data_IF_225809666698
#
_entry.id   IF_225809666698
#
_cell.length_a   1.000
_cell.length_b   1.000
_cell.length_c   1.000
_cell.angle_alpha   90.00
_cell.angle_beta   90.00
_cell.angle_gamma   90.00
#
_symmetry.space_group_name_H-M   'P 1'
#
loop_
_entity.id
_entity.type
_entity.pdbx_description
1 polymer ?
#
# COMPACT_ATOMS: atom_id res chain seq x y z
N UNK A 1 16.95 3.10 -38.79
CA UNK A 1 16.53 3.54 -36.94
C UNK A 1 15.10 2.58 -37.08
N UNK A 2 15.15 1.35 -36.32
CA UNK A 2 13.86 0.90 -36.19
C UNK A 2 13.11 1.32 -35.34
N UNK A 3 11.86 2.08 -35.27
CA UNK A 3 10.89 2.78 -34.44
C UNK A 3 10.12 1.46 -33.72
N UNK A 4 10.92 1.33 -32.29
CA UNK A 4 10.23 0.81 -31.25
C UNK A 4 9.28 0.90 -30.48
N UNK A 5 7.47 0.03 -31.09
CA UNK A 5 6.57 0.72 -29.95
C UNK A 5 6.95 0.59 -28.41
N UNK A 6 7.32 1.34 -27.87
CA UNK A 6 7.04 1.02 -26.06
C UNK A 6 5.95 0.83 -25.71
N UNK A 7 5.09 -0.33 -25.11
CA UNK A 7 4.16 -0.62 -24.85
C UNK A 7 4.45 -0.13 -23.32
N UNK A 8 3.65 1.36 -22.91
CA UNK A 8 3.99 1.99 -21.99
C UNK A 8 3.25 1.51 -20.32
N UNK A 9 2.35 0.33 -20.95
CA UNK A 9 1.25 0.12 -20.05
C UNK A 9 1.63 -1.68 -19.45
N UNK A 10 2.83 -2.25 -20.36
CA UNK A 10 3.59 -3.54 -19.70
C UNK A 10 4.02 -3.38 -18.31
N UNK A 11 3.95 -3.34 -17.06
CA UNK A 11 4.16 -2.84 -15.72
C UNK A 11 3.83 -1.88 -14.96
N UNK A 12 2.79 -1.45 -15.40
CA UNK A 12 1.91 -0.31 -14.45
C UNK A 12 1.25 -1.32 -13.35
N UNK A 13 1.39 -0.86 -12.08
CA UNK A 13 0.53 -1.77 -11.10
C UNK A 13 -0.96 -1.73 -11.57
N UNK A 14 -1.63 -2.37 -10.05
CA UNK A 14 -2.53 -2.88 -10.93
C UNK A 14 -3.61 -1.72 -10.01
N UNK A 15 -3.99 -0.83 -10.58
CA UNK A 15 -4.88 0.45 -10.14
C UNK A 15 -6.24 0.73 -10.52
N UNK A 16 -7.02 0.68 -9.91
CA UNK A 16 -9.06 0.85 -10.20
C UNK A 16 -8.92 2.29 -9.99
N UNK A 17 -9.38 3.35 -10.78
CA UNK A 17 -10.05 4.45 -10.56
C UNK A 17 -8.83 5.46 -9.58
N UNK A 18 -7.36 5.27 -9.74
CA UNK A 18 -6.24 5.58 -9.08
C UNK A 18 -6.06 4.96 -7.61
N UNK A 19 -7.14 4.31 -7.08
CA UNK A 19 -6.82 3.26 -6.09
C UNK A 19 -5.85 2.42 -6.63
N UNK A 20 -4.69 2.22 -5.81
CA UNK A 20 -3.79 1.00 -5.90
C UNK A 20 -4.07 0.12 -5.30
N UNK A 21 -3.63 -1.30 -5.72
CA UNK A 21 -4.57 -2.47 -5.32
C UNK A 21 -4.32 -2.83 -3.52
N UNK A 22 -3.00 -2.78 -2.97
CA UNK A 22 -2.90 -2.59 -1.54
C UNK A 22 -4.26 -1.94 -0.71
N UNK A 23 -4.54 -0.55 -1.43
CA UNK A 23 -5.63 0.15 -0.66
C UNK A 23 -7.12 -0.67 -1.29
N UNK A 24 -7.50 -1.02 -2.55
CA UNK A 24 -8.63 -1.88 -2.39
C UNK A 24 -8.91 -2.97 -1.37
N UNK A 25 -7.83 -3.63 -0.56
CA UNK A 25 -7.98 -4.27 0.00
C UNK A 25 -8.41 -3.59 1.12
N UNK A 26 -7.69 -2.72 1.84
CA UNK A 26 -7.94 -1.89 3.36
C UNK A 26 -9.76 -1.53 3.12
N UNK A 27 -9.58 -1.16 1.92
CA UNK A 27 -11.32 -0.59 1.49
C UNK A 27 -12.60 -2.01 1.66
N UNK A 28 -11.86 -2.72 0.94
CA UNK A 28 -12.82 -4.43 1.15
C UNK A 28 -12.84 -4.54 2.65
N UNK A 29 -11.98 -4.94 3.65
CA UNK A 29 -11.52 -5.11 5.20
C UNK A 29 -12.73 -4.00 6.28
N UNK A 30 -12.47 -2.62 5.58
CA UNK A 30 -13.22 -1.78 6.01
C UNK A 30 -14.80 -1.69 6.07
N UNK A 31 -15.20 -2.07 4.62
CA UNK A 31 -16.53 -2.40 4.32
C UNK A 31 -16.60 -3.34 5.15
N UNK A 32 -16.68 -4.49 4.72
CA UNK A 32 -17.19 -5.78 5.77
C UNK A 32 -17.04 -5.61 7.17
N UNK A 33 -16.19 -4.58 7.66
CA UNK A 33 -16.60 -4.32 9.03
C UNK A 33 -17.50 -3.63 9.58
N UNK A 34 -18.03 -2.45 8.22
CA UNK A 34 -19.23 -1.47 8.68
C UNK A 34 -20.32 -2.36 8.34
N UNK A 35 -20.32 -3.57 7.44
CA UNK A 35 -21.93 -4.37 7.69
C UNK A 35 -21.77 -4.98 8.71
N UNK A 36 -20.66 -5.66 9.46
CA UNK A 36 -20.88 -5.97 10.62
C UNK A 36 -21.38 -5.65 12.28
N UNK A 37 -20.64 -4.24 11.97
CA UNK A 37 -20.98 -3.00 13.13
C UNK A 37 -22.02 -2.61 12.66
N UNK A 38 -22.80 -2.96 11.31
CA UNK A 38 -24.04 -2.32 11.22
C UNK A 38 -25.24 -3.58 11.92
N UNK A 39 -24.70 -4.75 11.27
CA UNK A 39 -25.80 -5.91 11.62
C UNK A 39 -25.79 -5.84 13.41
N UNK A 40 -24.43 -6.03 14.22
CA UNK A 40 -24.57 -6.00 15.45
C UNK A 40 -25.52 -5.17 16.16
N UNK A 41 -25.45 -3.39 15.93
CA UNK A 41 -26.00 -2.59 16.04
C UNK A 41 -27.45 -2.85 15.56
N UNK A 42 -27.89 -3.07 14.38
CA UNK A 42 -29.02 -3.51 14.67
C UNK A 42 -29.86 -4.45 15.16
N UNK A 43 -28.90 -5.76 15.59
CA UNK A 43 -29.72 -6.72 16.42
C UNK A 43 -29.41 -6.18 17.67
N UNK A 44 -28.94 -5.49 18.34
CA UNK A 44 -28.53 -4.87 19.65
C UNK A 44 -30.02 -4.05 19.86
N UNK A 45 -30.84 -3.53 18.78
CA UNK A 45 -32.24 -2.82 19.04
C UNK A 45 -31.61 -1.40 18.58
N UNK A 46 -30.83 -0.47 18.27
CA UNK A 46 -30.68 0.65 17.48
C UNK A 46 -31.98 0.64 16.45
N UNK A 47 -32.22 2.30 16.52
CA UNK A 47 -33.12 3.04 15.32
C UNK A 47 -32.24 2.20 14.36
N UNK A 48 -32.68 2.28 13.21
CA UNK A 48 -32.15 1.66 11.73
C UNK A 48 -31.37 3.45 11.62
N UNK A 49 -32.11 4.63 11.54
CA UNK A 49 -31.96 5.88 11.36
C UNK A 49 -30.20 6.33 12.44
N UNK A 50 -30.64 6.21 13.09
CA UNK A 50 -29.14 5.94 14.34
C UNK A 50 -28.16 5.19 13.37
N UNK A 51 -28.26 4.30 13.00
CA UNK A 51 -27.34 2.98 12.16
C UNK A 51 -26.87 3.45 11.35
N UNK A 52 -28.03 3.84 10.06
CA UNK A 52 -27.60 4.48 8.89
C UNK A 52 -26.68 5.63 9.22
N UNK A 53 -27.20 6.70 10.44
CA UNK A 53 -26.23 7.94 10.35
C UNK A 53 -24.88 7.21 10.65
N UNK A 54 -24.74 6.59 11.34
CA UNK A 54 -23.20 6.40 12.06
C UNK A 54 -22.70 5.57 10.81
N UNK A 55 -23.26 4.68 9.96
CA UNK A 55 -22.51 4.08 9.08
C UNK A 55 -22.05 4.84 8.13
N UNK A 56 -23.02 5.84 7.25
CA UNK A 56 -22.98 6.85 6.63
C UNK A 56 -21.63 7.40 7.18
N UNK A 57 -21.35 8.02 8.04
CA UNK A 57 -19.99 9.05 8.60
C UNK A 57 -19.08 7.74 8.67
N UNK A 58 -18.79 6.62 9.30
CA UNK A 58 -17.88 5.95 8.95
C UNK A 58 -16.96 5.27 7.60
N UNK A 59 -18.43 5.17 6.83
CA UNK A 59 -18.58 4.63 5.42
C UNK A 59 -17.18 6.00 4.88
N UNK A 60 -18.28 7.17 4.79
CA UNK A 60 -17.69 8.33 4.34
C UNK A 60 -15.87 8.60 5.06
N UNK A 61 -16.08 8.55 6.25
CA UNK A 61 -14.28 8.87 6.70
C UNK A 61 -13.59 7.91 6.41
N UNK A 62 -14.33 6.29 6.14
CA UNK A 62 -13.26 5.46 5.53
C UNK A 62 -12.49 5.39 4.24
N UNK A 63 -13.51 5.70 3.11
CA UNK A 63 -13.02 5.91 1.59
C UNK A 63 -12.30 7.30 2.23
N UNK A 64 -12.38 9.07 2.49
CA UNK A 64 -11.51 9.47 2.26
C UNK A 64 -10.21 9.63 2.65
N UNK A 65 -10.05 8.59 3.94
CA UNK A 65 -9.03 8.30 4.29
C UNK A 65 -8.39 7.32 3.39
N UNK A 66 -8.76 6.24 2.86
CA UNK A 66 -8.26 5.00 2.15
C UNK A 66 -7.58 5.97 0.97
N UNK A 67 -8.41 6.82 0.10
CA UNK A 67 -8.32 7.45 -0.76
C UNK A 67 -6.98 8.55 -0.64
N UNK A 68 -7.31 9.10 0.49
CA UNK A 68 -5.74 9.93 1.01
C UNK A 68 -4.65 9.14 1.22
N UNK A 69 -4.34 7.84 1.20
CA UNK A 69 -3.42 6.87 2.22
C UNK A 69 -2.68 6.27 0.39
N UNK A 70 -3.83 6.05 0.07
CA UNK A 70 -3.39 5.97 -1.60
C UNK A 70 -3.06 6.96 -2.60
N UNK A 71 -3.11 8.14 -2.36
CA UNK A 71 -3.04 8.85 -2.88
C UNK A 71 -1.18 9.61 -2.98
N UNK A 72 -1.03 9.30 -1.10
CA UNK A 72 0.20 9.65 -0.41
C UNK A 72 1.28 8.89 -0.65
N UNK A 73 1.15 7.71 -0.52
CA UNK A 73 2.03 6.58 -0.11
C UNK A 73 2.05 6.11 -1.47
N UNK A 74 1.16 5.63 -2.61
CA UNK A 74 1.19 4.73 -3.74
C UNK A 74 0.78 3.61 -2.73
N UNK A 75 1.78 2.48 -4.12
CA UNK A 75 1.51 1.20 -3.88
C UNK A 75 2.41 0.56 -3.31
N UNK A 76 3.43 0.95 -2.44
CA UNK A 76 4.55 0.64 -1.94
C UNK A 76 4.97 1.00 -0.52
N UNK A 77 4.90 2.57 -0.23
CA UNK A 77 4.93 3.74 0.20
C UNK A 77 5.04 3.26 2.06
N UNK A 78 3.50 2.67 1.87
CA UNK A 78 3.13 2.14 3.17
C UNK A 78 4.37 0.96 3.56
N UNK A 79 4.33 0.36 2.68
CA UNK A 79 5.22 -1.04 2.65
C UNK A 79 6.63 -0.35 3.11
N UNK A 80 7.12 1.00 2.66
CA UNK A 80 8.62 1.03 2.49
C UNK A 80 8.64 2.09 4.31
N UNK A 81 7.26 2.39 4.32
CA UNK A 81 7.34 3.08 5.86
C UNK A 81 6.90 2.18 7.24
N UNK A 82 6.64 1.22 6.97
CA UNK A 82 6.43 0.12 7.46
C UNK A 82 7.92 -0.59 7.76
N UNK A 83 8.93 -0.59 6.79
CA UNK A 83 10.03 -1.06 7.02
C UNK A 83 11.16 -0.40 7.50
N UNK A 84 11.14 1.15 7.26
CA UNK A 84 12.10 1.42 8.24
C UNK A 84 11.76 1.79 9.26
N UNK A 85 10.58 0.92 10.25
CA UNK A 85 10.66 0.60 11.62
C UNK A 85 12.02 -0.34 11.99
N UNK A 86 12.07 -1.33 10.79
CA UNK A 86 13.15 -1.91 11.10
C UNK A 86 14.58 -2.00 10.55
N UNK A 87 15.02 -0.88 10.31
CA UNK A 87 16.47 -0.23 9.71
C UNK A 87 17.01 -0.08 11.20
N UNK A 88 18.55 -0.69 11.57
CA UNK A 88 19.19 -0.05 12.25
C UNK A 88 19.77 1.35 12.35
N UNK A 89 19.73 2.57 13.90
CA UNK A 89 19.66 3.40 13.25
C UNK A 89 21.30 3.82 12.78
N UNK A 90 22.22 3.00 12.59
CA UNK A 90 23.57 3.57 11.32
C UNK A 90 23.97 1.91 11.05
N UNK A 91 24.76 2.40 9.89
CA UNK A 91 25.35 0.80 9.37
C UNK A 91 26.87 1.58 9.90
N UNK A 92 27.74 0.72 10.50
CA UNK A 92 28.92 0.61 10.76
C UNK A 92 29.72 -0.10 9.81
N UNK A 93 30.41 0.32 8.76
CA UNK A 93 31.43 -0.96 7.97
C UNK A 93 32.76 -0.26 8.18
N UNK A 94 33.37 -1.49 8.86
CA UNK A 94 34.89 -1.08 9.39
C UNK A 94 36.16 -1.68 8.09
N UNK A 95 35.05 -1.95 6.67
CA UNK A 95 35.83 -2.29 5.73
C UNK A 95 35.45 -2.12 4.57
N UNK A 96 36.19 -1.69 3.45
CA UNK A 96 35.78 -1.31 1.92
C UNK A 96 35.48 -2.66 0.88
N UNK A 97 36.38 -3.82 1.75
CA UNK A 97 36.12 -4.97 0.73
C UNK A 97 35.00 -5.53 0.54
N UNK A 98 33.73 -4.68 0.49
CA UNK A 98 32.67 -5.24 0.43
C UNK A 98 32.27 -4.62 -1.07
N UNK A 99 32.69 -3.29 -0.88
CA UNK A 99 32.70 -2.42 -2.58
C UNK A 99 34.03 -2.40 -3.83
N UNK A 100 34.56 -3.28 -3.28
CA UNK A 100 35.89 -3.20 -4.17
C UNK A 100 36.44 -4.78 -4.48
N UNK A 101 35.61 -5.80 -4.21
CA UNK A 101 35.92 -7.06 -4.37
C UNK A 101 35.17 -7.22 -5.97
N UNK A 102 34.24 -6.55 -6.28
CA UNK A 102 33.57 -6.84 -7.58
C UNK A 102 34.26 -6.49 -8.71
N UNK A 103 35.44 -6.30 -8.67
CA UNK A 103 36.75 -6.10 -10.05
C UNK A 103 37.58 -7.87 -10.57
N UNK A 104 37.73 -8.37 -8.95
CA UNK A 104 38.40 -10.08 -9.62
C UNK A 104 37.54 -10.97 -10.01
N UNK A 105 36.06 -10.71 -10.26
CA UNK A 105 35.56 -11.96 -10.64
C UNK A 105 35.21 -12.21 -12.48
N UNK A 106 35.40 -10.42 -12.67
CA UNK A 106 35.28 -10.41 -14.12
C UNK A 106 36.95 -10.48 -14.74
N UNK A 107 37.54 -11.01 -13.95
CA UNK A 107 38.99 -10.99 -14.21
C UNK A 107 39.95 -12.58 -14.23
N UNK A 108 38.79 -13.32 -13.72
CA UNK A 108 38.55 -15.09 -13.71
C UNK A 108 38.41 -15.30 -15.04
N UNK A 109 37.78 -14.84 -15.92
CA UNK A 109 36.99 -15.26 -16.96
C UNK A 109 37.52 -14.96 -18.31
N UNK A 110 38.74 -13.91 -18.34
CA UNK A 110 39.33 -13.73 -19.28
C UNK A 110 40.65 -14.51 -18.70
#
# INVERSE_FOLDING_TARGET
MAIYQINKGINKPIEFKGLKAQYIGYLAAGLVALLILFAVAYIAGLPVYVCLLVIGILGGTLFMQVYRLSNTYGQYGLMKKGAKRFLPGYLKFNSRKIFTQKDRSYARFQ
#
